data_IF_439484061731
#
_entry.id   IF_439484061731
#
_cell.length_a   1.000
_cell.length_b   1.000
_cell.length_c   1.000
_cell.angle_alpha   90.00
_cell.angle_beta   90.00
_cell.angle_gamma   90.00
#
_symmetry.space_group_name_H-M   'P 1'
#
loop_
_entity.id
_entity.type
_entity.pdbx_description
1 polymer ?
#
# COMPACT_ATOMS: atom_id res chain seq x y z
N UNK A 1 10.83 -10.55 -2.67
CA UNK A 1 10.42 -10.90 -3.89
C UNK A 1 9.05 -9.73 -4.47
N UNK A 2 7.88 -9.79 -4.24
CA UNK A 2 6.99 -9.73 -4.87
C UNK A 2 6.63 -7.95 -5.10
N UNK A 3 7.12 -7.47 -3.82
CA UNK A 3 7.55 -5.88 -3.23
C UNK A 3 8.39 -5.13 -4.37
N UNK A 4 9.43 -6.00 -4.28
CA UNK A 4 10.68 -5.76 -5.53
C UNK A 4 10.36 -5.66 -6.75
N UNK A 5 9.55 -6.46 -7.69
CA UNK A 5 9.50 -6.66 -8.79
C UNK A 5 10.42 -7.74 -9.10
N UNK A 6 10.64 -8.67 -8.57
CA UNK A 6 11.58 -9.85 -8.28
C UNK A 6 11.20 -11.13 -8.45
N UNK A 7 9.94 -11.79 -9.09
CA UNK A 7 9.26 -13.14 -8.96
C UNK A 7 10.30 -13.27 -10.26
N UNK A 8 10.09 -12.91 -11.12
CA UNK A 8 10.34 -13.38 -12.56
C UNK A 8 11.53 -14.30 -12.56
N UNK A 9 12.66 -13.79 -11.95
CA UNK A 9 13.48 -14.14 -11.37
C UNK A 9 13.54 -15.73 -10.88
N UNK A 10 12.73 -16.13 -10.23
CA UNK A 10 11.88 -17.61 -10.08
C UNK A 10 11.27 -18.32 -10.82
N UNK A 11 10.26 -16.83 -11.44
CA UNK A 11 8.71 -17.92 -12.10
C UNK A 11 8.91 -18.03 -13.66
N UNK A 12 9.85 -16.79 -14.04
CA UNK A 12 10.27 -16.42 -15.21
C UNK A 12 9.42 -15.60 -15.82
N UNK A 13 9.00 -15.95 -17.40
CA UNK A 13 8.48 -15.01 -18.27
C UNK A 13 6.46 -14.46 -17.55
N UNK A 14 5.96 -15.94 -17.09
CA UNK A 14 4.64 -15.60 -16.37
C UNK A 14 4.69 -14.23 -15.63
N UNK A 15 5.34 -13.83 -14.59
CA UNK A 15 5.38 -12.56 -13.83
C UNK A 15 5.84 -11.96 -13.85
N UNK A 16 6.85 -11.33 -15.08
CA UNK A 16 7.35 -10.26 -15.72
C UNK A 16 6.30 -9.19 -15.89
N UNK A 17 5.15 -9.08 -16.21
CA UNK A 17 4.06 -8.05 -16.05
C UNK A 17 3.44 -7.76 -14.99
N UNK A 18 3.75 -8.62 -13.56
CA UNK A 18 3.50 -8.18 -12.41
C UNK A 18 4.92 -7.60 -12.21
N UNK A 19 6.41 -7.81 -12.02
CA UNK A 19 7.70 -7.10 -11.54
C UNK A 19 7.16 -5.88 -12.59
N UNK A 20 7.23 -5.99 -13.73
CA UNK A 20 7.06 -4.74 -14.56
C UNK A 20 6.18 -3.61 -13.81
N UNK A 21 4.97 -3.79 -13.36
CA UNK A 21 4.09 -2.84 -12.63
C UNK A 21 4.74 -2.57 -11.14
N UNK A 22 5.46 -3.44 -10.54
CA UNK A 22 5.59 -3.51 -8.93
C UNK A 22 6.75 -2.29 -8.96
N UNK A 23 8.01 -2.59 -10.30
CA UNK A 23 9.06 -1.86 -10.35
C UNK A 23 8.42 -0.16 -10.88
N UNK A 24 7.51 -0.30 -11.49
CA UNK A 24 6.64 0.93 -11.80
C UNK A 24 6.42 1.93 -10.75
N UNK A 25 5.60 1.07 -10.02
CA UNK A 25 5.04 1.91 -8.53
C UNK A 25 5.88 1.92 -7.69
N UNK A 26 7.38 1.25 -7.65
CA UNK A 26 8.51 1.61 -7.50
C UNK A 26 8.80 1.27 -5.42
N UNK A 27 7.96 0.33 -5.14
CA UNK A 27 7.66 0.30 -3.54
C UNK A 27 8.41 0.08 -2.88
N UNK A 28 9.54 -0.89 -3.61
CA UNK A 28 10.81 -1.37 -2.68
C UNK A 28 11.97 -0.35 -2.81
N UNK A 29 12.05 0.69 -3.79
CA UNK A 29 13.17 1.42 -3.78
C UNK A 29 12.42 2.75 -2.68
N UNK A 30 11.08 3.07 -2.38
CA UNK A 30 10.66 3.76 -1.70
C UNK A 30 10.47 3.38 0.00
N UNK A 31 10.47 1.94 0.19
CA UNK A 31 10.95 1.32 1.23
C UNK A 31 12.56 1.53 1.75
N UNK A 32 13.34 1.46 0.90
CA UNK A 32 14.57 1.77 1.00
C UNK A 32 15.06 3.57 1.58
N UNK A 33 13.99 3.85 0.85
CA UNK A 33 14.69 5.56 1.43
C UNK A 33 13.78 5.90 2.49
N UNK A 34 12.92 5.14 2.81
CA UNK A 34 12.04 5.20 4.09
C UNK A 34 12.86 4.90 5.44
N UNK A 35 13.68 3.58 5.02
CA UNK A 35 14.86 3.48 6.08
C UNK A 35 15.47 4.22 6.52
N UNK A 36 16.62 5.02 5.44
CA UNK A 36 16.93 6.35 5.62
C UNK A 36 16.69 7.31 6.28
N UNK A 37 15.29 7.26 6.47
CA UNK A 37 14.54 8.60 7.15
C UNK A 37 14.05 8.59 8.64
N UNK A 38 13.90 6.96 9.18
CA UNK A 38 13.88 6.89 10.46
C UNK A 38 14.25 6.99 11.21
N UNK A 39 14.43 7.18 12.21
CA UNK A 39 14.54 7.72 13.26
C UNK A 39 15.98 6.51 13.80
N UNK A 40 17.03 6.62 14.51
CA UNK A 40 18.10 5.84 15.09
C UNK A 40 17.11 4.32 15.34
N UNK A 41 16.19 4.96 16.63
CA UNK A 41 15.16 3.73 17.47
C UNK A 41 14.99 2.61 16.63
N UNK A 42 13.97 3.21 15.46
CA UNK A 42 13.14 2.51 14.60
C UNK A 42 14.48 1.84 13.34
N UNK A 43 15.20 2.28 13.01
CA UNK A 43 16.28 1.42 12.48
C UNK A 43 16.85 0.30 12.99
N UNK A 44 17.41 0.46 14.45
CA UNK A 44 17.61 -0.81 15.14
C UNK A 44 16.86 -1.75 15.50
N UNK A 45 15.69 -1.05 15.77
CA UNK A 45 14.56 -2.63 15.94
C UNK A 45 14.00 -3.63 14.04
N UNK A 46 14.45 -2.42 12.62
CA UNK A 46 14.26 -3.06 11.70
C UNK A 46 15.61 -4.04 11.63
N UNK A 47 16.64 -3.95 12.38
CA UNK A 47 17.50 -3.87 11.62
C UNK A 47 17.80 -5.19 12.75
N UNK A 48 17.37 -5.40 14.21
CA UNK A 48 17.50 -6.18 14.98
C UNK A 48 16.10 -7.51 14.64
N UNK A 49 15.53 -7.04 13.95
CA UNK A 49 14.58 -8.05 13.10
C UNK A 49 15.12 -8.88 11.95
N UNK A 50 15.86 -8.15 10.56
CA UNK A 50 16.86 -8.66 9.93
C UNK A 50 17.29 -9.35 10.57
N UNK A 51 18.51 -9.04 11.23
CA UNK A 51 19.29 -9.86 11.99
C UNK A 51 18.89 -11.65 12.39
N UNK A 52 17.67 -11.63 13.01
CA UNK A 52 16.82 -12.82 13.61
C UNK A 52 16.36 -13.48 12.76
N UNK A 53 16.25 -12.61 11.52
CA UNK A 53 15.61 -13.34 10.49
C UNK A 53 16.56 -14.34 9.76
N UNK A 54 18.02 -13.57 9.59
CA UNK A 54 19.31 -13.86 8.50
C UNK A 54 19.85 -14.90 9.94
N UNK A 55 20.29 -14.99 11.01
CA UNK A 55 20.78 -15.62 11.92
C UNK A 55 19.99 -17.10 11.65
N UNK A 56 18.41 -17.19 11.49
CA UNK A 56 17.86 -18.03 11.15
C UNK A 56 18.13 -18.77 9.94
N UNK A 57 18.17 -18.02 8.84
CA UNK A 57 18.96 -18.46 7.60
C UNK A 57 19.99 -19.10 7.99
N UNK A 58 21.12 -18.85 8.40
CA UNK A 58 22.23 -18.74 8.37
C UNK A 58 22.67 -20.43 9.57
N UNK A 59 21.62 -20.79 10.69
CA UNK A 59 21.62 -21.80 10.91
C UNK A 59 20.20 -23.16 10.88
N UNK A 60 19.77 -23.08 10.24
CA UNK A 60 18.86 -23.68 9.94
C UNK A 60 19.46 -25.19 8.81
N UNK A 61 19.01 -26.20 9.84
CA UNK A 61 18.91 -27.53 9.05
C UNK A 61 17.78 -28.23 8.18
N UNK A 62 18.23 -28.84 7.76
CA UNK A 62 17.36 -29.60 6.64
C UNK A 62 16.56 -28.66 5.24
N UNK A 63 15.39 -29.94 4.92
CA UNK A 63 15.13 -29.12 3.81
C UNK A 63 14.32 -27.67 4.02
N UNK A 64 14.57 -26.97 2.53
CA UNK A 64 13.43 -25.77 2.16
C UNK A 64 12.32 -26.07 1.99
N UNK A 65 11.50 -25.11 2.53
CA UNK A 65 10.07 -25.03 2.40
C UNK A 65 9.77 -25.30 0.82
N UNK A 66 8.62 -26.68 0.32
CA UNK A 66 8.63 -27.06 -0.91
C UNK A 66 8.35 -25.79 -2.36
N UNK A 67 7.67 -24.84 -1.87
CA UNK A 67 7.92 -24.03 -2.67
C UNK A 67 9.47 -23.16 -3.33
N UNK A 68 10.32 -23.29 -2.58
CA UNK A 68 11.63 -23.01 -2.52
C UNK A 68 12.29 -23.83 -3.40
N UNK A 69 12.02 -25.06 -2.97
CA UNK A 69 12.66 -26.74 -3.78
C UNK A 69 12.31 -27.11 -5.31
N UNK A 70 10.34 -26.88 -5.27
CA UNK A 70 9.86 -26.57 -6.41
C UNK A 70 10.38 -25.46 -7.65
N UNK A 71 10.79 -24.31 -7.03
CA UNK A 71 11.23 -22.71 -7.83
C UNK A 71 13.02 -23.17 -8.31
N UNK A 72 13.50 -24.10 -7.27
CA UNK A 72 14.47 -24.14 -7.33
C UNK A 72 15.75 -22.96 -6.96
N UNK A 73 15.71 -22.45 -5.69
CA UNK A 73 15.87 -21.10 -5.75
C UNK A 73 16.14 -21.32 -4.12
N UNK A 74 17.28 -20.37 -3.39
CA UNK A 74 17.07 -20.30 -2.11
C UNK A 74 17.30 -18.91 -1.26
N UNK A 75 16.08 -18.72 -0.15
CA UNK A 75 16.28 -17.41 0.45
C UNK A 75 17.46 -16.53 0.17
N UNK A 76 17.46 -15.27 0.25
CA UNK A 76 18.12 -14.72 0.51
C UNK A 76 18.17 -13.63 1.52
N UNK A 77 19.58 -13.37 2.39
CA UNK A 77 19.28 -12.60 3.60
C UNK A 77 18.44 -11.21 3.12
N UNK A 78 17.10 -11.27 4.42
CA UNK A 78 16.77 -10.33 4.60
C UNK A 78 17.33 -9.02 5.14
N UNK A 79 16.64 -7.81 4.38
CA UNK A 79 16.95 -7.05 4.82
C UNK A 79 15.53 -5.85 5.47
N UNK A 80 15.91 -4.72 6.40
CA UNK A 80 15.24 -3.99 6.60
C UNK A 80 13.95 -3.41 6.05
N UNK A 81 14.03 -3.39 4.33
CA UNK A 81 13.48 -2.35 3.38
C UNK A 81 12.78 -3.98 2.59
N UNK A 82 12.53 -5.16 3.08
CA UNK A 82 11.78 -6.54 2.66
C UNK A 82 10.79 -6.32 4.04
N UNK A 83 11.11 -5.53 5.06
CA UNK A 83 9.65 -5.40 6.22
C UNK A 83 9.40 -4.42 5.51
N UNK A 84 9.66 -3.20 5.46
CA UNK A 84 9.11 -2.28 4.96
C UNK A 84 7.85 -2.34 3.79
N UNK A 85 8.96 -2.57 2.86
CA UNK A 85 8.13 -2.90 1.72
C UNK A 85 6.77 -3.60 1.73
N UNK A 86 6.39 -4.19 3.10
CA UNK A 86 5.29 -5.26 3.30
C UNK A 86 3.88 -4.10 3.36
N UNK A 87 4.22 -2.89 4.72
CA UNK A 87 3.02 -2.00 4.59
C UNK A 87 2.90 -1.16 3.49
N UNK A 88 4.14 -1.14 3.05
CA UNK A 88 3.40 -0.65 1.51
C UNK A 88 2.74 -1.26 0.34
N UNK A 89 2.93 -2.92 0.84
CA UNK A 89 2.04 -3.48 -0.56
C UNK A 89 0.62 -3.49 0.01
N UNK A 90 0.41 -3.92 1.74
CA UNK A 90 -0.60 -3.83 2.31
C UNK A 90 -1.89 -2.52 2.08
N UNK A 91 -0.88 -0.65 1.91
CA UNK A 91 -1.39 0.43 1.72
C UNK A 91 -2.09 0.05 0.00
N UNK A 92 -1.28 -0.25 -0.85
CA UNK A 92 -1.87 0.04 -1.66
C UNK A 92 -3.17 -1.71 -2.14
N UNK A 93 -2.87 -2.43 -1.75
CA UNK A 93 -3.91 -3.76 -1.59
C UNK A 93 -5.63 -3.36 -1.08
N UNK A 94 -5.35 -2.25 -0.02
CA UNK A 94 -6.30 -2.31 1.34
C UNK A 94 -7.07 -0.98 0.63
N UNK A 95 -6.61 -0.33 -0.33
CA UNK A 95 -7.57 1.20 -1.33
C UNK A 95 -8.66 0.92 -1.82
N UNK A 96 -9.45 1.53 -2.50
CA UNK A 96 -10.13 0.94 -3.06
C UNK A 96 -11.15 2.01 -4.22
N UNK A 97 -10.58 3.23 -3.84
CA UNK A 97 -11.50 4.42 -3.90
C UNK A 97 -11.76 4.91 -5.65
N UNK A 98 -10.43 4.84 -6.09
CA UNK A 98 -10.27 4.44 -8.01
C UNK A 98 -11.39 3.73 -8.49
N UNK A 99 -11.92 2.71 -7.90
CA UNK A 99 -13.49 1.91 -8.93
C UNK A 99 -14.72 2.58 -8.06
N UNK A 100 -14.70 3.78 -6.91
CA UNK A 100 -16.00 4.17 -6.90
C UNK A 100 -15.90 5.80 -7.57
N UNK A 101 -14.41 6.07 -8.13
CA UNK A 101 -14.45 7.39 -9.08
C UNK A 101 -14.78 6.54 -10.51
N UNK A 102 -14.60 5.44 -10.89
CA UNK A 102 -14.33 5.01 -12.20
C UNK A 102 -16.26 4.60 -12.47
N UNK A 103 -16.57 3.78 -11.44
CA UNK A 103 -18.03 3.48 -11.88
C UNK A 103 -18.82 4.67 -11.59
N UNK A 104 -18.24 6.10 -11.11
CA UNK A 104 -19.30 6.81 -10.87
C UNK A 104 -18.96 7.88 -12.07
N UNK A 105 -17.83 7.70 -12.73
CA UNK A 105 -16.97 8.40 -14.09
C UNK A 105 -18.17 7.33 -15.29
N UNK A 106 -18.07 6.06 -15.00
CA UNK A 106 -18.80 5.12 -15.72
C UNK A 106 -20.81 5.37 -16.13
N UNK A 107 -21.18 5.68 -14.22
CA UNK A 107 -22.24 6.60 -14.76
C UNK A 107 -22.57 7.85 -14.76
N UNK A 108 -21.81 8.54 -15.03
CA UNK A 108 -22.58 9.99 -15.38
C UNK A 108 -22.34 9.99 -16.96
N UNK A 109 -22.59 8.73 -17.75
CA UNK A 109 -22.92 8.83 -19.24
C UNK A 109 -24.58 8.64 -18.71
N UNK A 110 -25.14 8.00 -17.95
CA UNK A 110 -26.45 7.43 -18.11
C UNK A 110 -26.95 8.52 -16.46
N UNK A 111 -26.43 9.08 -16.00
CA UNK A 111 -27.05 9.95 -14.73
C UNK A 111 -26.52 10.96 -14.50
N UNK A 112 -27.53 12.27 -14.29
CA UNK A 112 -27.22 13.62 -14.17
C UNK A 112 -26.36 13.70 -13.28
N UNK A 113 -25.69 15.13 -12.87
CA UNK A 113 -24.76 15.18 -12.37
C UNK A 113 -25.41 15.19 -10.61
N UNK A 114 -26.97 15.81 -10.80
CA UNK A 114 -27.93 15.86 -9.22
C UNK A 114 -27.67 14.13 -9.09
N UNK A 115 -28.03 13.50 -10.09
CA UNK A 115 -28.42 11.78 -9.65
C UNK A 115 -27.33 11.15 -8.92
N UNK A 116 -26.19 11.56 -9.61
CA UNK A 116 -24.44 11.07 -9.18
C UNK A 116 -24.23 11.26 -7.76
N UNK A 117 -24.80 13.20 -7.29
CA UNK A 117 -25.16 13.79 -5.95
C UNK A 117 -25.39 12.99 -4.91
N UNK A 118 -26.79 12.21 -5.53
CA UNK A 118 -27.58 11.36 -4.46
C UNK A 118 -26.63 9.83 -4.08
N UNK A 119 -26.24 9.30 -5.31
CA UNK A 119 -25.47 8.14 -4.99
C UNK A 119 -24.11 8.31 -4.27
N UNK A 120 -23.54 9.58 -4.64
CA UNK A 120 -22.29 10.11 -3.63
C UNK A 120 -22.49 11.67 -3.07
N UNK A 121 -23.17 11.86 -1.88
CA UNK A 121 -23.18 12.94 -1.35
C UNK A 121 -21.49 14.20 -1.49
N UNK A 122 -21.84 15.42 -2.23
CA UNK A 122 -20.24 15.89 -2.18
C UNK A 122 -20.05 16.13 -0.69
N UNK A 123 -18.86 15.79 -0.53
CA UNK A 123 -18.19 16.02 1.38
C UNK A 123 -17.92 17.46 1.02
N UNK A 124 -18.11 17.91 2.04
CA UNK A 124 -17.66 19.33 2.78
C UNK A 124 -16.72 19.69 3.09
N UNK A 125 -15.38 19.13 2.30
CA UNK A 125 -13.71 19.26 2.12
C UNK A 125 -13.54 19.49 0.72
N UNK A 126 -13.06 21.10 1.00
CA UNK A 126 -12.36 21.56 -0.52
C UNK A 126 -11.19 20.36 -1.18
N UNK A 127 -11.72 19.65 -2.17
CA UNK A 127 -10.74 18.53 -2.61
C UNK A 127 -10.03 18.79 -4.10
N UNK A 128 -9.35 19.26 -4.21
CA UNK A 128 -8.49 20.10 -6.15
C UNK A 128 -8.75 18.62 -6.98
N UNK A 129 -9.23 19.49 -7.82
CA UNK A 129 -10.03 18.62 -9.49
C UNK A 129 -9.42 17.02 -9.43
N UNK A 130 -9.89 16.48 -8.80
CA UNK A 130 -9.18 14.73 -9.29
C UNK A 130 -10.20 14.76 -10.57
N UNK A 131 -10.14 13.60 -11.15
CA UNK A 131 -10.79 12.83 -11.92
C UNK A 131 -12.28 13.14 -11.87
N UNK A 132 -13.05 13.54 -11.25
CA UNK A 132 -14.86 13.57 -10.44
C UNK A 132 -14.97 15.10 -11.33
N UNK A 133 -14.04 15.86 -11.63
CA UNK A 133 -14.08 17.63 -11.70
C UNK A 133 -13.95 17.96 -13.58
N UNK A 134 -13.18 16.95 -14.52
CA UNK A 134 -13.23 17.27 -15.35
C UNK A 134 -13.90 17.34 -16.46
N UNK A 135 -14.58 18.53 -17.02
CA UNK A 135 -15.49 17.99 -18.51
C UNK A 135 -14.49 17.52 -19.51
N UNK A 136 -14.33 16.68 -19.56
CA UNK A 136 -13.63 16.00 -20.72
C UNK A 136 -14.77 15.41 -21.41
N UNK A 137 -14.96 15.48 -23.08
CA UNK A 137 -15.85 14.76 -23.63
C UNK A 137 -15.36 13.62 -24.24
N UNK A 138 -16.53 12.29 -24.05
CA UNK A 138 -15.91 10.64 -23.69
C UNK A 138 -15.51 10.43 -22.23
N UNK A 139 -15.28 11.63 -21.34
CA UNK A 139 -14.57 11.11 -20.32
C UNK A 139 -15.17 9.63 -19.97
N UNK A 140 -16.40 9.86 -19.60
CA UNK A 140 -16.74 8.33 -19.13
C UNK A 140 -16.83 7.06 -20.07
N UNK A 141 -16.70 6.86 -21.01
CA UNK A 141 -15.72 6.26 -21.82
C UNK A 141 -14.54 5.91 -21.72
N UNK A 142 -13.87 6.34 -22.12
CA UNK A 142 -12.71 6.53 -20.83
C UNK A 142 -12.53 5.60 -19.80
N UNK A 143 -12.80 6.22 -18.87
CA UNK A 143 -13.58 5.73 -17.35
C UNK A 143 -13.85 4.13 -17.60
N UNK A 144 -14.71 3.84 -18.43
CA UNK A 144 -15.48 2.39 -18.69
C UNK A 144 -14.24 1.79 -19.06
N UNK A 145 -13.76 2.13 -20.23
CA UNK A 145 -12.57 1.38 -20.85
C UNK A 145 -11.04 0.87 -19.39
N UNK A 146 -11.05 2.53 -18.67
CA UNK A 146 -10.03 1.90 -17.53
C UNK A 146 -10.53 1.10 -16.50
N UNK A 147 -11.75 0.98 -16.38
CA UNK A 147 -12.11 0.00 -15.12
C UNK A 147 -11.63 -1.24 -15.73
N UNK A 148 -11.90 -2.03 -16.81
CA UNK A 148 -11.79 -3.60 -17.62
C UNK A 148 -9.98 -3.37 -17.96
N UNK A 149 -9.43 -2.43 -17.90
CA UNK A 149 -8.05 -2.52 -17.69
C UNK A 149 -7.35 -2.81 -16.53
N UNK A 150 -8.07 -2.36 -15.23
CA UNK A 150 -7.32 -2.85 -14.24
C UNK A 150 -6.79 -3.98 -13.93
N UNK A 151 -5.61 -4.45 -13.29
CA UNK A 151 -5.50 -5.61 -12.48
C UNK A 151 -6.16 -6.12 -11.62
N UNK A 152 -6.57 -6.95 -10.98
CA UNK A 152 -7.26 -8.29 -10.12
C UNK A 152 -6.53 -8.03 -9.00
N UNK A 153 -5.31 -7.59 -8.75
CA UNK A 153 -5.04 -7.29 -7.21
C UNK A 153 -5.21 -6.14 -6.74
N UNK A 154 -5.51 -5.05 -7.51
CA UNK A 154 -6.18 -3.61 -7.01
C UNK A 154 -7.66 -4.00 -6.51
N UNK A 155 -8.45 -5.22 -7.01
CA UNK A 155 -9.76 -5.40 -6.60
C UNK A 155 -9.80 -5.68 -4.88
N UNK A 156 -10.26 -4.49 -4.18
CA UNK A 156 -10.71 -4.57 -2.90
C UNK A 156 -11.72 -5.39 -2.76
N UNK A 157 -11.43 -6.87 -1.74
CA UNK A 157 -12.32 -7.26 -0.86
C UNK A 157 -12.44 -7.54 0.51
N UNK A 158 -12.87 -6.69 1.64
CA UNK A 158 -12.17 -6.32 2.52
C UNK A 158 -13.11 -5.85 3.23
N UNK A 159 -14.29 -6.39 4.57
CA UNK A 159 -15.00 -5.41 5.46
C UNK A 159 -14.10 -6.13 6.56
N UNK A 160 -14.27 -5.70 7.62
CA UNK A 160 -13.46 -5.83 8.93
C UNK A 160 -14.44 -4.76 10.53
N UNK A 161 -14.62 -5.86 11.58
CA UNK A 161 -15.38 -5.10 12.60
C UNK A 161 -14.50 -4.77 13.78
N UNK A 162 -14.85 -3.94 14.37
CA UNK A 162 -13.63 -3.42 15.15
C UNK A 162 -14.90 -2.60 16.48
N UNK A 163 -14.85 -3.44 17.74
CA UNK A 163 -15.98 -2.47 18.78
C UNK A 163 -14.78 -2.14 19.50
N UNK A 164 -15.04 -1.21 20.78
CA UNK A 164 -14.92 -0.80 22.13
C UNK A 164 -16.12 -0.49 22.70
N UNK A 165 -16.01 -1.06 23.80
CA UNK A 165 -17.03 -0.59 24.91
C UNK A 165 -16.32 -0.18 26.16
N UNK A 166 -17.08 1.43 26.56
CA UNK A 166 -16.52 2.00 27.66
C UNK A 166 -16.37 0.89 28.65
N UNK A 167 -15.66 1.62 29.96
CA UNK A 167 -15.35 0.95 31.11
C UNK A 167 -16.46 0.91 32.16
N UNK A 168 -16.97 1.86 31.84
CA UNK A 168 -18.60 2.44 32.99
C UNK A 168 -20.38 1.59 32.04
N UNK A 169 -19.53 0.78 30.82
CA UNK A 169 -20.94 0.04 29.96
C UNK A 169 -20.50 -1.54 30.09
N UNK A 170 -19.42 -2.00 31.05
CA UNK A 170 -19.12 -3.10 31.47
C UNK A 170 -18.91 -3.81 32.76
N UNK A 171 -19.07 -4.61 33.23
CA UNK A 171 -19.68 -5.51 34.23
C UNK A 171 -18.12 -5.30 35.45
N UNK A 172 -16.94 -5.16 34.58
CA UNK A 172 -16.13 -5.25 35.08
C UNK A 172 -15.25 -3.44 35.69
N UNK A 173 -15.58 -2.54 35.33
CA UNK A 173 -15.73 -1.06 34.94
C UNK A 173 -14.32 -0.72 34.02
N UNK A 174 -13.22 -1.98 33.39
CA UNK A 174 -12.52 -1.75 32.37
C UNK A 174 -12.63 -2.04 30.98
N UNK A 175 -12.47 -1.20 29.93
CA UNK A 175 -12.98 -1.36 28.54
C UNK A 175 -12.82 -2.56 27.90
N UNK A 176 -13.37 -3.10 27.12
CA UNK A 176 -13.49 -4.08 26.29
C UNK A 176 -13.70 -3.79 25.03
N UNK A 177 -12.64 -4.78 24.12
CA UNK A 177 -11.98 -4.23 22.47
C UNK A 177 -12.19 -5.46 22.06
N UNK A 178 -12.83 -5.66 20.59
CA UNK A 178 -12.10 -6.81 20.05
C UNK A 178 -12.28 -6.38 18.50
N UNK A 179 -11.53 -7.46 18.06
CA UNK A 179 -11.49 -6.84 16.79
C UNK A 179 -11.14 -7.78 16.02
N UNK A 180 -11.70 -7.66 14.60
CA UNK A 180 -12.32 -9.02 13.77
C UNK A 180 -11.96 -8.55 12.41
N UNK A 181 -10.49 -8.58 12.01
CA UNK A 181 -10.37 -8.44 10.34
C UNK A 181 -10.43 -9.11 9.03
N UNK A 182 -11.43 -9.52 8.56
CA UNK A 182 -11.83 -9.93 7.39
C UNK A 182 -10.65 -9.82 6.04
N UNK A 183 -9.57 -10.40 5.93
CA UNK A 183 -9.09 -11.11 5.16
C UNK A 183 -8.94 -12.60 4.75
N UNK A 184 -8.92 -12.61 3.12
CA UNK A 184 -9.22 -14.38 2.50
C UNK A 184 -7.95 -15.08 2.86
N UNK A 185 -8.53 -15.97 3.53
CA UNK A 185 -7.23 -17.08 3.70
C UNK A 185 -6.12 -17.45 2.47
N UNK A 186 -5.05 -17.41 3.21
CA UNK A 186 -3.40 -17.77 2.16
C UNK A 186 -2.79 -18.66 2.64
N UNK A 187 -1.67 -18.86 2.13
CA UNK A 187 -0.49 -19.40 2.58
C UNK A 187 1.07 -18.50 2.17
N UNK A 188 1.62 -18.56 2.57
CA UNK A 188 1.70 -18.11 4.34
C UNK A 188 0.26 -17.23 4.43
N UNK A 189 0.24 -17.41 5.92
CA UNK A 189 -1.26 -16.66 6.67
C UNK A 189 -0.81 -15.20 6.58
N UNK A 190 -1.69 -14.49 6.30
CA UNK A 190 -1.63 -12.84 6.55
C UNK A 190 -0.98 -12.42 8.12
N UNK A 191 -1.84 -12.80 9.12
CA UNK A 191 -1.59 -12.66 10.39
C UNK A 191 -0.83 -13.70 11.36
N UNK A 192 0.08 -13.33 11.91
CA UNK A 192 1.21 -14.26 12.45
C UNK A 192 0.65 -13.58 14.45
N UNK A 193 0.43 -14.26 15.17
CA UNK A 193 0.25 -13.98 16.91
C UNK A 193 1.43 -14.35 17.43
N UNK A 194 1.55 -13.19 18.46
CA UNK A 194 2.87 -13.39 18.63
C UNK A 194 2.91 -12.57 20.11
N UNK A 195 3.05 -12.57 21.08
CA UNK A 195 3.85 -11.99 21.87
C UNK A 195 5.46 -11.37 22.02
N UNK A 196 5.82 -10.59 22.82
CA UNK A 196 7.09 -10.44 22.69
C UNK A 196 7.13 -9.34 24.39
N UNK A 197 8.20 -9.87 24.82
CA UNK A 197 8.60 -9.62 26.21
C UNK A 197 10.15 -8.90 26.65
N UNK A 198 10.34 -7.97 26.83
CA UNK A 198 11.33 -7.51 27.06
C UNK A 198 11.46 -6.38 28.20
N UNK A 199 12.48 -6.14 29.25
CA UNK A 199 12.47 -4.75 30.15
C UNK A 199 11.87 -3.79 29.46
N UNK A 200 10.91 -3.58 29.83
CA UNK A 200 10.32 -2.29 29.67
C UNK A 200 9.41 -2.57 28.27
N UNK A 201 9.02 -3.56 27.55
CA UNK A 201 8.53 -3.53 26.35
C UNK A 201 7.61 -4.83 26.92
N UNK A 202 6.18 -4.79 26.97
CA UNK A 202 5.35 -6.43 26.70
C UNK A 202 4.34 -5.88 25.60
N UNK A 203 4.32 -6.87 24.43
CA UNK A 203 3.33 -6.50 23.21
C UNK A 203 3.00 -7.81 23.18
N UNK A 204 1.48 -7.68 22.89
CA UNK A 204 0.64 -8.85 22.32
C UNK A 204 -0.12 -8.78 21.16
N UNK A 205 -0.17 -9.66 20.26
CA UNK A 205 -1.61 -9.40 19.23
C UNK A 205 -0.68 -9.79 18.04
N UNK A 206 -1.37 -9.66 16.97
CA UNK A 206 -1.34 -9.85 15.26
C UNK A 206 0.21 -9.00 14.63
N UNK A 207 0.91 -9.29 14.45
CA UNK A 207 1.90 -9.03 13.48
C UNK A 207 1.53 -10.23 11.83
N UNK A 208 2.46 -9.79 11.19
CA UNK A 208 2.57 -10.36 9.90
C UNK A 208 3.76 -10.72 9.58
N UNK A 209 4.06 -12.12 8.62
CA UNK A 209 5.20 -12.49 8.69
C UNK A 209 6.22 -11.40 7.88
N UNK A 210 7.69 -11.01 8.41
CA UNK A 210 8.06 -10.36 7.76
C UNK A 210 8.06 -8.82 8.34
N UNK A 211 7.42 -8.47 9.55
CA UNK A 211 6.90 -7.40 9.87
C UNK A 211 7.62 -6.91 11.40
N UNK A 212 8.22 -6.36 12.11
CA UNK A 212 8.54 -6.50 13.53
C UNK A 212 7.57 -6.09 14.50
N UNK A 213 6.69 -4.96 14.19
CA UNK A 213 5.97 -4.47 14.61
C UNK A 213 4.11 -5.02 14.58
N UNK A 214 3.64 -5.05 15.97
CA UNK A 214 2.29 -5.49 15.86
C UNK A 214 1.38 -4.33 15.54
N UNK A 215 1.09 -4.77 14.27
CA UNK A 215 -0.42 -3.99 13.64
C UNK A 215 -1.53 -4.26 14.26
N UNK A 216 -1.86 -4.91 15.23
CA UNK A 216 -3.22 -5.41 16.13
C UNK A 216 -2.79 -5.86 17.65
N UNK A 217 -3.35 -5.15 18.35
CA UNK A 217 -2.64 -6.00 19.84
C UNK A 217 -2.92 -4.81 20.83
N UNK A 218 -2.17 -5.11 22.25
CA UNK A 218 -2.06 -4.22 23.36
C UNK A 218 -0.94 -4.82 23.96
N UNK A 219 0.00 -3.95 24.50
CA UNK A 219 0.87 -3.74 25.64
C UNK A 219 0.57 -3.60 26.89
N UNK A 220 -0.73 -3.75 27.29
CA UNK A 220 -0.90 -3.65 28.78
C UNK A 220 -1.41 -2.22 29.12
N UNK A 221 -0.84 -1.53 28.73
CA UNK A 221 -1.23 -0.21 28.97
C UNK A 221 -2.05 0.62 27.87
N UNK A 222 -2.22 -0.01 26.52
CA UNK A 222 -2.78 0.59 25.62
C UNK A 222 -3.13 -0.52 24.48
N UNK A 223 -4.71 -0.87 23.94
CA UNK A 223 -4.65 -1.29 22.64
C UNK A 223 -5.27 -1.14 21.52
N UNK A 224 -4.64 -1.82 20.32
CA UNK A 224 -5.15 -0.92 18.86
C UNK A 224 -5.50 -1.69 17.99
N UNK A 225 -6.40 -1.14 17.08
CA UNK A 225 -6.71 -2.06 16.31
C UNK A 225 -7.04 -1.11 14.78
N UNK A 226 -7.20 -1.73 13.57
CA UNK A 226 -7.46 -1.03 12.34
C UNK A 226 -7.99 -1.88 11.49
N UNK A 227 -9.40 -1.17 10.92
CA UNK A 227 -10.06 -1.48 9.90
C UNK A 227 -9.59 -0.92 8.69
N UNK A 228 -10.48 -1.15 7.73
CA UNK A 228 -10.38 -0.24 6.27
C UNK A 228 -11.32 0.55 6.52
N UNK A 229 -11.27 1.96 6.63
CA UNK A 229 -12.30 3.14 6.51
C UNK A 229 -12.70 3.87 5.21
N UNK A 230 -12.23 2.76 4.00
CA UNK A 230 -12.70 3.02 2.50
C UNK A 230 -12.16 4.14 2.28
N UNK A 231 -11.66 5.05 2.75
CA UNK A 231 -11.11 6.12 2.68
C UNK A 231 -10.23 6.37 1.27
N UNK A 232 -10.60 7.88 0.76
CA UNK A 232 -9.80 8.50 -0.10
C UNK A 232 -8.28 8.30 0.00
N UNK A 233 -7.88 8.04 -0.32
CA UNK A 233 -6.22 7.36 -0.99
C UNK A 233 -5.39 7.28 -1.91
N UNK A 234 -6.10 7.31 -2.95
CA UNK A 234 -5.76 6.90 -4.49
C UNK A 234 -6.80 7.98 -5.34
N UNK A 235 -5.46 9.09 -6.03
CA UNK A 235 -6.06 9.29 -7.58
C UNK A 235 -5.14 9.08 -8.42
N UNK A 236 -6.32 9.38 -9.61
CA UNK A 236 -6.39 9.03 -11.23
C UNK A 236 -5.71 10.43 -11.76
N UNK A 237 -4.58 10.37 -12.27
CA UNK A 237 -4.48 12.21 -13.24
C UNK A 237 -4.28 11.63 -15.00
N UNK A 238 -5.09 11.76 -15.50
CA UNK A 238 -5.26 11.98 -16.79
C UNK A 238 -4.23 13.51 -17.41
N UNK A 239 -2.08 12.84 -17.36
CA UNK A 239 -1.47 13.45 -18.34
C UNK A 239 -1.79 13.89 -19.41
N UNK A 240 -2.10 15.08 -20.08
CA UNK A 240 -1.79 14.65 -21.10
C UNK A 240 -0.54 15.41 -22.45
N UNK A 241 -0.40 14.32 -23.23
CA UNK A 241 1.13 14.38 -23.70
C UNK A 241 0.96 15.30 -24.52
N UNK A 242 2.36 16.38 -24.46
CA UNK A 242 2.43 17.37 -25.33
C UNK A 242 2.93 16.37 -27.13
N UNK A 243 1.71 17.63 -28.09
CA UNK A 243 1.43 17.32 -29.29
C UNK A 243 3.12 17.23 -30.12
N UNK A 244 3.65 15.98 -30.46
CA UNK A 244 4.53 15.69 -31.22
C UNK A 244 5.71 15.14 -30.36
N UNK A 245 5.71 14.92 -29.10
CA UNK A 245 6.69 14.61 -28.27
C UNK A 245 6.17 13.80 -27.14
N UNK A 246 6.67 12.54 -27.30
CA UNK A 246 5.87 11.50 -26.47
C UNK A 246 6.69 11.72 -25.01
N UNK A 247 8.04 12.18 -24.66
CA UNK A 247 8.89 12.23 -23.21
C UNK A 247 8.03 13.31 -22.64
N UNK A 248 7.19 14.39 -23.08
CA UNK A 248 6.45 15.13 -21.96
C UNK A 248 5.44 15.62 -22.19
N UNK A 249 4.34 15.94 -21.07
CA UNK A 249 3.06 16.36 -20.71
C UNK A 249 3.10 17.48 -20.08
N UNK A 250 1.71 18.08 -20.60
CA UNK A 250 1.33 19.24 -20.68
C UNK A 250 0.91 19.67 -19.17
N UNK A 251 1.63 20.90 -18.44
CA UNK A 251 1.36 20.99 -16.99
C UNK A 251 0.91 22.35 -17.41
N UNK A 252 -0.23 23.28 -16.20
CA UNK A 252 -0.38 24.55 -16.02
C UNK A 252 0.73 25.66 -16.41
N UNK A 253 2.06 25.28 -15.92
CA UNK A 253 2.80 26.01 -16.20
C UNK A 253 3.76 25.93 -17.64
N UNK A 254 3.35 25.14 -18.25
CA UNK A 254 4.03 24.58 -19.71
C UNK A 254 4.22 22.93 -19.79
N UNK A 255 4.80 22.27 -21.11
CA UNK A 255 5.07 21.40 -21.33
C UNK A 255 6.45 21.41 -19.85
N UNK A 256 6.25 19.97 -19.35
CA UNK A 256 7.29 19.38 -18.85
C UNK A 256 7.78 17.81 -19.29
N UNK A 257 9.04 17.64 -18.73
CA UNK A 257 9.45 16.18 -18.80
C UNK A 257 9.07 15.10 -18.24
N UNK A 258 8.22 14.22 -18.42
CA UNK A 258 8.20 12.68 -17.63
C UNK A 258 9.90 12.91 -16.54
N UNK A 259 9.63 12.42 -15.66
CA UNK A 259 10.64 11.84 -14.38
C UNK A 259 11.13 10.63 -15.08
N UNK A 260 11.91 9.91 -15.81
CA UNK A 260 12.45 8.59 -16.39
C UNK A 260 13.87 7.82 -15.38
N UNK A 261 13.10 6.91 -15.14
CA UNK A 261 14.08 5.83 -14.58
C UNK A 261 14.48 4.63 -15.25
N UNK A 262 15.78 4.04 -15.78
CA UNK A 262 15.79 2.80 -16.11
C UNK A 262 16.24 1.51 -15.39
N UNK A 263 15.47 0.85 -15.68
CA UNK A 263 15.77 -0.99 -14.67
C UNK A 263 15.99 -1.85 -15.17
N UNK A 264 16.46 -3.05 -14.72
CA UNK A 264 16.83 -4.31 -15.41
C UNK A 264 15.41 -5.17 -14.61
N UNK A 265 15.20 -5.66 -15.64
CA UNK A 265 14.30 -7.11 -14.94
C UNK A 265 14.41 -8.35 -15.39
N UNK A 266 15.21 -9.14 -14.51
CA UNK A 266 15.97 -10.41 -14.61
C UNK A 266 14.66 -11.77 -14.64
N UNK A 267 14.74 -12.06 -16.03
CA UNK A 267 14.06 -13.18 -16.12
C UNK A 267 14.32 -14.33 -16.14
N UNK A 268 14.13 -15.41 -15.96
CA UNK A 268 14.73 -16.89 -15.39
C UNK A 268 14.45 -17.53 -16.70
N UNK A 269 15.99 -17.94 -17.25
CA UNK A 269 16.08 -18.39 -18.62
C UNK A 269 15.84 -17.78 -19.56
N UNK A 270 16.16 -16.37 -19.11
CA UNK A 270 15.87 -15.26 -20.21
C UNK A 270 16.85 -14.47 -20.65
N UNK A 271 16.89 -13.53 -21.10
CA UNK A 271 18.10 -12.61 -21.24
C UNK A 271 17.41 -11.29 -20.26
N UNK A 272 18.35 -10.12 -19.62
CA UNK A 272 17.96 -9.71 -18.72
C UNK A 272 17.03 -8.53 -19.99
N UNK A 273 16.23 -7.66 -19.19
CA UNK A 273 14.89 -6.92 -20.24
C UNK A 273 14.95 -5.58 -19.38
N UNK A 274 15.43 -4.73 -20.11
CA UNK A 274 15.52 -3.33 -19.42
C UNK A 274 14.49 -2.57 -19.85
N UNK A 275 14.05 -2.05 -18.90
CA UNK A 275 12.50 -1.35 -18.76
C UNK A 275 12.89 0.17 -18.14
N UNK A 276 11.67 1.18 -19.50
CA UNK A 276 11.69 2.61 -19.16
C UNK A 276 10.46 3.03 -18.10
N UNK A 277 11.08 3.43 -16.86
CA UNK A 277 10.00 3.85 -15.95
C UNK A 277 9.82 5.49 -15.84
N UNK A 278 8.11 6.00 -15.80
CA UNK A 278 7.97 7.16 -16.20
C UNK A 278 7.62 7.77 -14.81
N UNK A 279 7.11 9.03 -14.53
CA UNK A 279 6.51 9.53 -13.55
C UNK A 279 6.62 11.10 -13.90
N UNK A 280 5.24 11.43 -13.49
CA UNK A 280 5.01 12.71 -13.69
C UNK A 280 5.03 13.35 -12.21
N UNK A 281 4.56 14.67 -12.11
CA UNK A 281 4.86 15.36 -10.82
C UNK A 281 3.76 14.58 -10.05
N UNK A 282 2.53 14.13 -10.19
CA UNK A 282 1.79 13.11 -9.47
C UNK A 282 1.63 11.99 -8.98
N UNK A 283 2.71 11.23 -9.84
CA UNK A 283 3.24 9.85 -9.70
C UNK A 283 3.68 9.17 -10.83
N UNK A 284 4.06 7.63 -10.70
CA UNK A 284 4.25 6.82 -11.79
C UNK A 284 2.79 6.83 -12.14
N UNK A 285 3.30 6.67 -13.84
CA UNK A 285 2.63 6.41 -15.54
C UNK A 285 2.47 4.74 -15.62
N UNK A 286 1.19 4.76 -14.67
CA UNK A 286 0.63 3.14 -14.82
C UNK A 286 0.09 2.63 -16.01
N UNK A 287 -0.38 3.72 -16.95
CA UNK A 287 -0.58 3.15 -18.60
C UNK A 287 0.44 1.96 -19.14
N UNK A 288 1.64 2.75 -18.67
CA UNK A 288 2.86 1.84 -19.48
C UNK A 288 2.52 0.67 -19.16
N UNK A 289 2.25 0.29 -18.46
CA UNK A 289 2.45 -1.13 -17.73
C UNK A 289 0.87 -2.01 -18.07
N UNK A 290 -0.38 -0.67 -17.97
CA UNK A 290 -1.68 -1.28 -18.60
C UNK A 290 -2.33 -0.76 -19.73
N UNK A 291 -1.71 -1.72 -20.97
CA UNK A 291 -2.00 -1.12 -21.98
C UNK A 291 -3.22 -0.49 -22.40
N UNK A 292 -4.94 -1.66 -21.59
CA UNK A 292 -5.89 -1.25 -21.07
C UNK A 292 -5.86 0.01 -21.19
N UNK A 293 -5.66 0.89 -20.14
CA UNK A 293 -5.62 2.47 -19.71
C UNK A 293 -5.32 2.86 -20.54
N UNK A 294 -4.32 2.66 -21.89
CA UNK A 294 -3.67 3.75 -22.48
C UNK A 294 -4.72 4.01 -23.92
N UNK A 295 -5.83 2.73 -24.36
CA UNK A 295 -6.46 2.19 -24.72
C UNK A 295 -7.66 3.10 -24.59
N UNK A 296 -7.98 3.26 -23.59
CA UNK A 296 -8.67 3.76 -23.18
C UNK A 296 -9.07 5.16 -23.31
N UNK A 297 -8.00 5.85 -23.20
CA UNK A 297 -7.59 7.45 -22.93
C UNK A 297 -7.67 7.98 -24.57
N UNK A 298 -8.27 7.14 -25.41
CA UNK A 298 -8.40 7.87 -26.99
C UNK A 298 -6.75 8.09 -27.29
N UNK A 299 -5.70 7.59 -26.78
CA UNK A 299 -4.44 7.60 -27.17
C UNK A 299 -3.24 8.83 -27.10
N UNK A 300 -4.17 9.83 -26.21
CA UNK A 300 -3.77 11.01 -26.11
C UNK A 300 -3.13 11.82 -24.80
N UNK A 301 -3.90 10.53 -23.42
CA UNK A 301 -3.24 10.95 -22.27
C UNK A 301 -2.51 9.42 -22.09
N UNK A 302 -2.04 9.93 -21.00
CA UNK A 302 -0.69 9.07 -20.36
C UNK A 302 -1.73 8.99 -18.62
N UNK A 303 -2.17 7.69 -17.81
CA UNK A 303 -2.35 7.95 -16.10
C UNK A 303 -1.36 7.93 -15.36
N UNK A 304 -1.38 8.39 -14.67
CA UNK A 304 -0.36 8.66 -13.31
C UNK A 304 -0.94 7.99 -12.45
N UNK A 305 -0.57 7.94 -11.26
CA UNK A 305 -1.47 7.36 -9.76
C UNK A 305 -0.83 7.72 -8.46
N UNK A 306 -1.36 8.81 -7.84
CA UNK A 306 -1.50 9.03 -6.71
C UNK A 306 -1.97 8.25 -6.06
N UNK A 307 -0.91 7.99 -4.66
CA UNK A 307 -1.49 7.28 -3.33
C UNK A 307 -0.76 7.55 -2.40
N UNK A 308 -1.66 7.07 -1.64
CA UNK A 308 -0.94 7.46 -0.03
C UNK A 308 0.08 6.22 0.24
N UNK A 309 0.29 5.02 -0.37
CA UNK A 309 1.26 4.05 -0.13
C UNK A 309 2.74 4.47 -1.08
N UNK A 310 2.31 5.45 -2.53
CA UNK A 310 3.66 5.76 -2.92
C UNK A 310 4.52 7.05 -2.49
N UNK A 311 3.81 7.86 -1.36
CA UNK A 311 4.48 8.89 -0.58
C UNK A 311 5.79 8.52 -0.14
N UNK A 312 6.82 9.39 -0.36
CA UNK A 312 8.10 9.43 0.29
C UNK A 312 7.98 9.77 1.56
N UNK A 313 7.32 10.62 2.26
CA UNK A 313 7.31 11.14 3.66
C UNK A 313 6.59 9.87 4.10
N UNK A 314 6.51 8.66 3.89
CA UNK A 314 5.45 7.65 4.63
C UNK A 314 6.49 7.67 5.79
N UNK A 315 6.11 7.64 6.90
CA UNK A 315 6.78 7.11 8.32
C UNK A 315 5.71 6.22 8.86
N UNK A 316 4.96 5.95 8.30
CA UNK A 316 3.50 4.55 9.40
C UNK A 316 4.27 3.41 9.74
N UNK A 317 5.67 2.94 9.68
CA UNK A 317 6.51 2.33 10.62
C UNK A 317 7.06 2.77 11.44
N UNK A 318 7.23 3.75 11.74
CA UNK A 318 7.35 4.39 12.76
C UNK A 318 6.47 4.87 13.70
N UNK A 319 4.80 4.89 13.40
CA UNK A 319 3.97 5.54 13.76
C UNK A 319 3.46 3.58 14.44
N UNK A 320 3.75 3.05 13.92
CA UNK A 320 3.59 1.61 14.13
C UNK A 320 4.15 1.04 15.43
N UNK A 321 5.54 1.23 15.70
CA UNK A 321 6.78 1.51 16.38
C UNK A 321 6.43 2.08 17.66
N UNK A 322 6.12 3.33 17.58
CA UNK A 322 5.43 4.13 19.09
C UNK A 322 4.20 3.62 19.38
N UNK A 323 3.29 3.21 18.90
CA UNK A 323 1.73 2.70 18.96
C UNK A 323 2.29 1.22 19.86
N UNK A 324 3.36 0.83 19.57
CA UNK A 324 3.81 -0.79 20.40
C UNK A 324 4.15 -0.51 21.77
N UNK A 325 4.83 1.08 21.95
CA UNK A 325 5.73 1.51 23.18
C UNK A 325 4.27 2.41 23.70
N UNK A 326 3.58 2.71 23.84
CA UNK A 326 2.91 3.86 23.93
C UNK A 326 2.51 3.56 25.13
N UNK A 327 2.68 4.27 26.14
CA UNK A 327 2.15 4.23 27.64
C UNK A 327 0.59 4.92 27.86
N UNK A 328 0.33 5.98 27.60
CA UNK A 328 -0.65 6.78 27.41
C UNK A 328 -1.43 7.24 26.48
N UNK A 329 -2.28 8.49 26.27
CA UNK A 329 -2.78 8.38 25.36
C UNK A 329 -2.44 9.76 24.61
N UNK A 330 -1.27 10.69 24.97
CA UNK A 330 -0.29 11.65 23.95
C UNK A 330 0.28 10.94 23.70
N UNK A 331 1.01 10.06 23.89
CA UNK A 331 1.81 9.22 23.52
C UNK A 331 1.42 8.29 21.93
N UNK A 332 -0.19 7.90 22.26
CA UNK A 332 -0.82 7.11 21.72
C UNK A 332 -0.81 8.35 20.25
N UNK A 333 -1.40 9.18 20.66
CA UNK A 333 -2.00 9.80 19.70
C UNK A 333 -1.11 10.77 18.72
N UNK A 334 -0.02 11.03 19.90
CA UNK A 334 1.11 11.77 19.01
C UNK A 334 1.90 10.78 17.80
N UNK A 335 2.20 8.82 18.09
CA UNK A 335 2.05 7.87 17.28
C UNK A 335 1.49 8.01 16.30
N UNK A 336 0.11 8.28 15.99
CA UNK A 336 -0.35 8.63 14.94
C UNK A 336 -0.53 9.39 13.80
N UNK A 337 0.18 10.76 14.35
CA UNK A 337 0.51 11.49 13.52
C UNK A 337 1.51 11.36 12.35
N UNK A 338 2.47 10.34 12.98
CA UNK A 338 3.06 9.59 11.33
C UNK A 338 2.81 8.94 10.57
N UNK A 339 1.44 7.98 10.87
CA UNK A 339 0.45 7.12 10.03
C UNK A 339 0.36 7.82 9.07
N UNK A 340 0.82 7.36 7.54
CA UNK A 340 0.29 8.34 6.34
C UNK A 340 -0.57 7.01 5.34
N UNK A 341 0.02 5.74 5.66
CA UNK A 341 -1.06 4.96 4.97
C UNK A 341 -2.32 5.21 5.51
N UNK A 342 -2.97 4.57 4.32
CA UNK A 342 -4.36 4.46 4.35
C UNK A 342 -5.31 4.51 5.72
N UNK A 343 -6.37 5.32 5.61
CA UNK A 343 -6.98 5.44 6.83
C UNK A 343 -7.40 4.14 7.51
N UNK A 344 -7.74 4.28 8.91
CA UNK A 344 -7.90 3.13 9.48
C UNK A 344 -8.77 3.28 10.64
N UNK A 345 -9.50 2.73 10.97
CA UNK A 345 -10.44 3.63 12.51
C UNK A 345 -9.40 2.74 13.43
N UNK A 346 -8.59 3.83 14.39
CA UNK A 346 -8.53 3.53 15.83
C UNK A 346 -9.01 3.45 16.97
N UNK A 347 -8.77 2.22 17.84
CA UNK A 347 -9.81 2.16 18.45
C UNK A 347 -9.12 2.17 20.31
N UNK A 348 -9.45 2.59 21.29
CA UNK A 348 -8.91 2.84 22.61
C UNK A 348 -9.32 1.60 23.78
N UNK A 349 -8.09 0.83 24.65
CA UNK A 349 -8.55 0.79 25.98
C UNK A 349 -7.60 1.72 26.98
N UNK A 350 -8.37 2.30 27.78
CA UNK A 350 -7.82 3.22 28.84
C UNK A 350 -7.81 2.48 30.03
N UNK A 351 -6.55 1.93 30.68
CA UNK A 351 -6.40 1.87 32.45
C UNK A 351 -6.81 3.43 33.05
N UNK A 352 -7.68 3.53 34.00
CA UNK A 352 -7.15 4.50 34.77
C UNK A 352 -6.24 4.62 35.96
#
# INVERSE_FOLDING_TARGET
>A
RLGAGRLSEVVGRPTYRLDRAMRTLGLYRLAQETYNRLPEDTQSALDAYAEGVNAFLATRSGTLPPEFVMLRYAPEEWKPADSLVWGRLMAMRLTGNWRTEALRAALSKRLSPEQISDLWPKSTIDVPPTLATARIPDFANIMHNLLDGLPAWLRQISASNSWVVSGNRTATDKPLMANDPHLGFRAPGLWYLARVEAPGLNVTGATAPGVPFHILGHNGHIAWSFTTTDSDTQDLYLERRTRGNQDTYDTPAGPRKYAVRMEEIVVRDQPRETVKIRASRHGPIISDVYPRLRQSTAERYDVALAAAGLRADDLTPLALMRLNRAKNWDEFTGALQSFHASAKHVLRRRRR
#
